data_IF_901341820130
#
_entry.id   IF_901341820130
#
_cell.length_a   1.000
_cell.length_b   1.000
_cell.length_c   1.000
_cell.angle_alpha   90.00
_cell.angle_beta   90.00
_cell.angle_gamma   90.00
#
_symmetry.space_group_name_H-M   'P 1'
#
loop_
_entity.id
_entity.type
_entity.pdbx_description
1 polymer ?
#
# COMPACT_ATOMS: atom_id res chain seq x y z
N UNK A 1 49.98 -17.08 50.52
CA UNK A 1 48.53 -16.71 51.04
C UNK A 1 48.43 -16.05 49.74
N UNK A 2 48.68 -14.58 49.26
CA UNK A 2 47.98 -13.65 47.92
C UNK A 2 47.31 -14.81 47.02
N UNK A 3 48.43 -15.63 46.31
CA UNK A 3 47.52 -16.53 45.02
C UNK A 3 46.50 -17.30 45.07
N UNK A 4 46.09 -17.67 46.29
CA UNK A 4 45.41 -18.42 46.61
C UNK A 4 44.12 -17.98 46.42
N UNK A 5 44.13 -16.29 46.98
CA UNK A 5 42.48 -15.92 47.31
C UNK A 5 42.50 -15.03 45.62
N UNK A 6 43.52 -15.01 44.92
CA UNK A 6 43.19 -14.30 43.45
C UNK A 6 42.74 -15.51 42.59
N UNK A 7 43.10 -16.89 42.58
CA UNK A 7 42.36 -18.12 41.73
C UNK A 7 40.89 -18.06 42.54
N UNK A 8 40.60 -17.46 43.25
CA UNK A 8 39.46 -17.84 43.93
C UNK A 8 37.95 -17.04 43.47
N UNK A 9 38.82 -15.69 43.69
CA UNK A 9 38.01 -14.40 42.78
C UNK A 9 38.19 -14.20 41.25
N UNK A 10 39.06 -15.08 40.73
CA UNK A 10 38.84 -15.58 39.44
C UNK A 10 37.63 -16.35 38.70
N UNK A 11 37.95 -17.26 39.63
CA UNK A 11 36.74 -18.99 39.72
C UNK A 11 34.95 -17.89 40.23
N UNK A 12 34.98 -17.32 40.81
CA UNK A 12 34.10 -16.72 41.32
C UNK A 12 33.55 -15.64 40.34
N UNK A 13 34.21 -14.90 39.87
CA UNK A 13 33.75 -14.40 38.67
C UNK A 13 33.29 -14.61 37.28
N UNK A 14 34.09 -15.78 36.66
CA UNK A 14 33.78 -16.77 36.15
C UNK A 14 32.54 -16.96 35.52
N UNK A 15 32.08 -17.87 37.39
CA UNK A 15 30.62 -18.24 37.76
C UNK A 15 29.44 -17.17 37.65
N UNK A 16 29.83 -16.49 37.84
CA UNK A 16 29.26 -15.45 38.23
C UNK A 16 28.32 -14.28 36.60
N UNK A 17 29.94 -14.53 35.61
CA UNK A 17 29.80 -14.30 34.11
C UNK A 17 29.05 -15.68 33.56
N UNK A 18 29.31 -16.38 33.93
CA UNK A 18 28.39 -17.63 32.98
C UNK A 18 26.97 -18.29 33.66
N UNK A 19 26.67 -17.56 34.89
CA UNK A 19 25.37 -17.43 35.10
C UNK A 19 24.06 -16.07 34.78
N UNK A 20 25.04 -15.04 34.55
CA UNK A 20 24.90 -13.64 34.24
C UNK A 20 24.42 -14.40 32.84
N UNK A 21 25.32 -14.73 32.02
CA UNK A 21 25.20 -15.12 30.51
C UNK A 21 23.87 -16.20 30.34
N UNK A 22 23.57 -17.21 31.32
CA UNK A 22 22.68 -18.16 30.90
C UNK A 22 21.12 -17.65 31.53
N UNK A 23 21.06 -16.20 32.25
CA UNK A 23 20.04 -15.47 32.36
C UNK A 23 19.80 -14.56 31.52
N UNK A 24 20.43 -14.46 30.57
CA UNK A 24 19.92 -13.50 29.30
C UNK A 24 18.61 -14.60 28.60
N UNK A 25 17.59 -14.35 29.00
CA UNK A 25 16.38 -14.88 28.10
C UNK A 25 17.06 -14.49 26.75
N UNK A 26 17.03 -15.82 25.95
CA UNK A 26 17.48 -15.54 24.51
C UNK A 26 16.42 -14.05 24.13
N UNK A 27 16.73 -13.72 23.36
CA UNK A 27 16.45 -12.46 22.58
C UNK A 27 15.40 -13.34 21.32
N UNK A 28 14.63 -13.88 21.60
CA UNK A 28 13.75 -14.67 20.33
C UNK A 28 13.63 -14.05 19.61
N UNK A 29 14.09 -14.68 18.17
CA UNK A 29 14.25 -13.57 16.98
C UNK A 29 12.33 -13.34 16.69
N UNK A 30 12.82 -12.53 15.70
CA UNK A 30 11.22 -12.13 15.49
C UNK A 30 11.11 -12.32 13.56
N UNK A 31 9.78 -12.48 13.48
CA UNK A 31 9.47 -12.80 12.37
C UNK A 31 8.41 -11.60 11.79
N UNK A 32 8.63 -10.95 10.29
CA UNK A 32 7.96 -9.95 10.08
C UNK A 32 7.20 -10.09 8.95
N UNK A 33 5.85 -9.73 8.62
CA UNK A 33 5.36 -10.24 7.25
C UNK A 33 4.81 -8.85 6.94
N UNK A 34 5.12 -7.96 6.21
CA UNK A 34 4.84 -7.15 5.44
C UNK A 34 3.92 -7.34 3.99
N UNK A 35 2.84 -6.17 3.51
CA UNK A 35 2.15 -6.16 2.32
C UNK A 35 1.66 -5.08 1.97
N UNK A 36 0.70 -5.10 0.87
CA UNK A 36 0.34 -4.11 0.48
C UNK A 36 -1.31 -4.45 -0.11
N UNK A 37 -2.12 -3.79 0.17
CA UNK A 37 -3.38 -3.90 -0.43
C UNK A 37 -3.82 -2.64 -1.53
N UNK A 38 -4.51 -2.71 -2.43
CA UNK A 38 -4.66 -2.08 -3.54
C UNK A 38 -6.59 -2.22 -3.61
N UNK A 39 -7.20 -1.20 -4.28
CA UNK A 39 -8.56 -1.09 -4.82
C UNK A 39 -8.41 -1.10 -6.30
N UNK A 40 -8.85 -2.50 -6.60
CA UNK A 40 -8.90 -2.60 -8.40
C UNK A 40 -9.71 -2.00 -8.71
N UNK A 41 -9.94 -0.60 -9.38
CA UNK A 41 -11.60 -0.05 -9.44
C UNK A 41 -11.78 -0.65 -10.84
N UNK A 42 -11.05 -1.31 -11.56
CA UNK A 42 -11.79 -2.22 -12.96
C UNK A 42 -11.89 -3.29 -12.94
N UNK A 43 -12.09 -4.30 -11.43
CA UNK A 43 -12.29 -5.65 -11.50
C UNK A 43 -11.77 -6.46 -12.38
N UNK A 44 -10.03 -6.48 -13.24
CA UNK A 44 -9.76 -6.80 -14.10
C UNK A 44 -8.84 -8.13 -13.73
N UNK A 45 -8.45 -7.70 -11.97
CA UNK A 45 -7.57 -8.62 -11.12
C UNK A 45 -5.98 -8.13 -11.27
N UNK A 46 -5.48 -6.50 -11.75
CA UNK A 46 -4.04 -6.38 -11.86
C UNK A 46 -4.62 -4.91 -11.82
N UNK A 47 -2.79 -4.89 -11.16
CA UNK A 47 -2.77 -3.26 -10.19
C UNK A 47 -2.42 -2.84 -11.68
N UNK A 48 -3.22 -1.70 -12.00
CA UNK A 48 -2.93 -0.67 -12.73
C UNK A 48 -3.12 0.85 -12.45
N UNK A 49 -2.87 1.80 -13.54
CA UNK A 49 -2.34 3.15 -13.43
C UNK A 49 -3.63 3.67 -12.14
N UNK A 50 -4.76 2.83 -12.41
CA UNK A 50 -5.85 3.77 -11.73
C UNK A 50 -6.35 3.34 -10.30
N UNK A 51 -5.54 1.89 -10.25
CA UNK A 51 -5.64 1.73 -8.69
C UNK A 51 -5.05 2.03 -7.81
N UNK A 52 -5.63 2.21 -6.43
CA UNK A 52 -4.71 3.04 -5.12
C UNK A 52 -4.93 2.34 -4.29
N UNK A 53 -3.91 2.37 -2.97
CA UNK A 53 -3.42 1.69 -1.91
C UNK A 53 -4.82 1.75 -0.65
N UNK A 54 -4.85 1.24 -0.64
CA UNK A 54 -6.17 1.15 0.39
C UNK A 54 -5.73 1.21 1.94
N UNK A 55 -5.93 2.30 2.55
CA UNK A 55 -6.07 2.54 4.04
C UNK A 55 -7.15 2.14 4.89
N UNK A 56 -7.10 1.47 6.00
CA UNK A 56 -7.88 1.35 6.89
C UNK A 56 -8.77 -0.22 6.79
N UNK A 57 -8.43 -0.97 5.51
CA UNK A 57 -8.47 -2.74 5.45
C UNK A 57 -8.02 -3.19 6.44
N UNK A 58 -8.92 -3.98 7.19
CA UNK A 58 -8.22 -5.37 7.61
C UNK A 58 -7.78 -6.56 6.74
N UNK A 59 -6.80 -7.08 6.94
CA UNK A 59 -6.04 -8.16 6.58
C UNK A 59 -5.95 -8.94 7.57
N UNK A 60 -6.05 -10.12 7.19
CA UNK A 60 -5.94 -11.50 8.10
C UNK A 60 -5.20 -12.37 7.51
N UNK A 61 -4.43 -13.16 8.27
CA UNK A 61 -3.20 -14.23 7.98
C UNK A 61 -3.72 -15.49 8.07
N UNK A 62 -4.35 -16.54 7.70
CA UNK A 62 -4.41 -18.08 7.96
C UNK A 62 -3.63 -19.02 7.83
N UNK A 63 -3.46 -19.80 8.35
CA UNK A 63 -2.36 -21.06 8.38
C UNK A 63 -3.39 -22.16 8.05
N UNK A 64 -2.87 -23.17 7.50
CA UNK A 64 -3.42 -24.50 7.39
C UNK A 64 -2.59 -25.59 8.40
N UNK A 65 -3.36 -25.84 10.12
CA UNK A 65 -2.59 -26.93 10.46
C UNK A 65 -2.91 -28.11 9.68
N UNK A 66 -2.28 -28.89 10.72
CA UNK A 66 -2.19 -30.60 9.69
C UNK A 66 -3.20 -31.79 9.56
N UNK A 67 -3.96 -31.15 10.78
CA UNK A 67 -5.72 -31.92 10.39
C UNK A 67 -6.24 -30.91 9.39
N UNK A 68 -5.75 -30.10 8.41
CA UNK A 68 -6.48 -29.46 7.04
C UNK A 68 -7.17 -28.28 7.98
N UNK A 69 -7.39 -28.02 9.21
CA UNK A 69 -8.08 -27.08 9.58
C UNK A 69 -7.35 -25.96 9.39
N UNK A 70 -8.28 -24.45 8.95
CA UNK A 70 -8.11 -23.40 8.72
C UNK A 70 -8.04 -22.34 10.00
N UNK A 71 -6.71 -21.89 10.42
CA UNK A 71 -7.10 -21.00 11.93
C UNK A 71 -6.21 -19.28 11.12
N UNK A 72 -7.40 -18.52 11.18
CA UNK A 72 -6.56 -17.10 11.46
C UNK A 72 -5.56 -16.97 12.87
N UNK A 73 -4.13 -16.60 11.92
CA UNK A 73 -3.06 -16.76 13.38
C UNK A 73 -3.02 -15.02 13.66
N UNK A 74 -3.48 -14.32 13.03
CA UNK A 74 -3.08 -12.46 13.07
C UNK A 74 -4.27 -12.13 12.05
N UNK A 75 -4.42 -10.51 12.59
CA UNK A 75 -4.98 -9.49 11.82
C UNK A 75 -4.55 -8.17 12.29
N UNK A 76 -4.42 -7.51 10.96
CA UNK A 76 -4.13 -6.13 11.05
C UNK A 76 -4.66 -5.41 10.09
N UNK A 77 -4.51 -4.00 10.48
CA UNK A 77 -5.08 -2.71 9.79
C UNK A 77 -4.02 -2.26 8.99
N UNK A 78 -4.69 -1.98 7.30
CA UNK A 78 -3.73 -1.21 6.40
C UNK A 78 -3.62 0.09 7.40
N UNK A 79 -2.16 0.72 7.05
CA UNK A 79 -2.18 2.34 6.94
C UNK A 79 -2.14 2.92 5.71
N UNK A 80 -2.04 3.99 6.13
CA UNK A 80 -2.76 5.63 4.62
C UNK A 80 -2.40 4.86 3.30
N UNK A 81 -0.94 4.07 3.34
CA UNK A 81 -0.34 4.03 2.05
C UNK A 81 -0.92 2.28 1.41
N UNK A 82 -1.96 2.27 2.27
CA UNK A 82 -2.19 0.71 2.01
C UNK A 82 -1.48 -0.66 2.89
N UNK A 83 -0.57 -0.28 3.15
CA UNK A 83 0.89 -1.27 3.71
C UNK A 83 0.02 -2.19 5.13
N UNK A 84 0.60 -2.92 4.94
CA UNK A 84 0.02 -3.61 6.56
C UNK A 84 1.30 -4.46 7.10
N UNK A 85 1.85 -4.55 8.29
CA UNK A 85 2.94 -5.54 8.92
C UNK A 85 2.55 -6.51 9.91
N UNK A 86 2.74 -7.14 10.36
CA UNK A 86 2.30 -8.58 11.04
C UNK A 86 3.35 -8.88 11.39
N UNK A 87 3.25 -8.72 13.11
CA UNK A 87 5.12 -9.36 13.88
C UNK A 87 4.71 -10.52 14.31
N UNK A 88 5.76 -11.72 14.26
CA UNK A 88 5.38 -12.64 15.15
C UNK A 88 6.88 -13.30 16.26
N UNK A 89 6.78 -13.68 17.36
CA UNK A 89 7.41 -14.00 17.57
C UNK A 89 8.08 -15.14 17.54
N UNK A 90 9.46 -15.39 17.41
CA UNK A 90 10.53 -16.69 16.75
C UNK A 90 9.95 -16.74 15.14
N UNK A 91 11.02 -17.50 14.43
CA UNK A 91 10.64 -17.84 13.19
C UNK A 91 9.83 -18.89 12.56
N UNK A 92 8.50 -18.73 13.00
CA UNK A 92 7.52 -19.76 12.51
C UNK A 92 7.45 -20.20 11.03
N UNK A 93 7.27 -21.33 10.85
CA UNK A 93 7.31 -21.71 9.27
C UNK A 93 5.75 -21.61 8.86
N UNK A 94 5.75 -20.49 7.50
CA UNK A 94 4.53 -20.04 7.05
C UNK A 94 4.14 -20.26 5.81
N UNK A 95 4.71 -21.79 5.74
CA UNK A 95 4.62 -22.68 4.23
C UNK A 95 3.53 -23.05 4.20
N UNK A 96 2.30 -23.12 5.11
CA UNK A 96 1.25 -22.92 4.65
C UNK A 96 0.19 -22.52 5.20
N UNK A 97 0.44 -21.23 5.24
CA UNK A 97 0.01 -19.47 5.32
C UNK A 97 -0.34 -19.27 4.13
N UNK A 98 -1.46 -18.28 4.35
CA UNK A 98 -1.70 -17.26 3.09
C UNK A 98 -2.40 -16.17 3.81
N UNK A 99 -2.04 -14.86 3.12
CA UNK A 99 -2.84 -13.69 3.70
C UNK A 99 -3.89 -13.67 2.84
N UNK A 100 -5.58 -12.61 3.09
CA UNK A 100 -6.45 -12.19 2.30
C UNK A 100 -6.97 -10.96 2.97
N UNK A 101 -7.67 -10.05 2.13
CA UNK A 101 -8.78 -9.14 2.83
C UNK A 101 -9.58 -9.64 3.63
N UNK A 102 -9.67 -9.30 4.91
CA UNK A 102 -10.93 -9.64 5.79
C UNK A 102 -11.91 -8.67 5.04
N UNK A 103 -13.55 -9.02 5.10
CA UNK A 103 -14.69 -8.09 5.29
C UNK A 103 -14.98 -7.48 5.79
N UNK A 104 -14.87 -6.04 5.84
CA UNK A 104 -15.45 -5.20 6.99
C UNK A 104 -16.97 -5.11 6.47
N UNK A 105 -17.88 -5.20 7.17
CA UNK A 105 -19.19 -4.60 7.04
C UNK A 105 -19.31 -3.04 6.36
N UNK A 106 -18.18 -2.53 7.19
CA UNK A 106 -18.48 -0.79 6.39
C UNK A 106 -18.57 -0.41 5.09
N UNK A 107 -19.74 -0.65 4.72
CA UNK A 107 -19.72 -0.43 3.13
C UNK A 107 -19.34 1.34 2.95
N UNK A 108 -18.76 2.02 3.33
CA UNK A 108 -18.40 3.61 3.39
C UNK A 108 -17.15 3.96 2.72
N UNK A 109 -16.37 3.04 1.98
CA UNK A 109 -15.81 3.17 0.60
C UNK A 109 -15.66 2.18 -0.30
N UNK A 110 -16.11 2.78 -1.39
CA UNK A 110 -15.83 2.52 -2.73
C UNK A 110 -15.55 0.92 -3.06
N UNK A 111 -14.54 1.01 -2.45
CA UNK A 111 -13.86 -0.72 -2.30
C UNK A 111 -13.80 -1.58 -1.55
N UNK A 112 -14.88 -2.42 -0.99
CA UNK A 112 -14.77 -2.77 -0.16
C UNK A 112 -14.88 -4.35 -0.17
N UNK A 113 -15.22 -4.94 -1.03
CA UNK A 113 -15.46 -6.03 -1.09
C UNK A 113 -13.68 -6.94 -1.85
N UNK A 114 -13.01 -8.01 -0.62
CA UNK A 114 -12.18 -8.85 -1.18
C UNK A 114 -12.34 -9.21 -2.42
N UNK A 115 -10.91 -8.78 -3.10
CA UNK A 115 -11.10 -9.33 -4.49
C UNK A 115 -9.09 -10.37 -4.64
N UNK A 116 -10.06 -10.91 -5.42
CA UNK A 116 -8.44 -12.04 -6.12
C UNK A 116 -8.14 -13.26 -5.29
N UNK A 117 -6.97 -14.06 -5.02
CA UNK A 117 -6.90 -14.86 -4.71
C UNK A 117 -6.30 -14.77 -3.46
N UNK A 118 -6.35 -15.45 -1.78
CA UNK A 118 -5.29 -15.17 -0.99
C UNK A 118 -3.91 -15.68 -1.44
N UNK A 119 -3.19 -14.51 -0.89
CA UNK A 119 -1.54 -14.42 -1.49
C UNK A 119 -0.23 -14.99 0.09
N UNK A 120 0.20 -15.90 -0.80
CA UNK A 120 1.26 -16.79 0.85
C UNK A 120 2.32 -15.69 1.09
N UNK A 121 2.55 -15.49 1.82
CA UNK A 121 3.95 -15.06 2.51
C UNK A 121 5.50 -15.83 1.51
N UNK A 122 6.22 -14.63 1.05
CA UNK A 122 7.65 -15.26 0.53
C UNK A 122 8.80 -14.68 1.88
N UNK A 123 9.69 -15.49 2.07
CA UNK A 123 11.03 -15.06 2.49
C UNK A 123 11.80 -14.30 1.60
N UNK A 124 12.17 -12.85 1.98
CA UNK A 124 12.91 -12.15 1.38
C UNK A 124 14.05 -11.92 2.00
N UNK A 125 14.42 -12.03 3.21
CA UNK A 125 15.60 -12.04 4.37
C UNK A 125 15.82 -12.36 5.39
N UNK A 126 16.55 -13.31 5.78
CA UNK A 126 16.48 -14.17 6.71
C UNK A 126 17.99 -13.73 7.60
N UNK A 127 18.21 -13.21 8.77
CA UNK A 127 19.78 -13.13 9.25
C UNK A 127 19.67 -13.07 10.92
N UNK A 128 20.37 -13.15 11.64
CA UNK A 128 20.24 -12.83 13.20
C UNK A 128 18.73 -13.01 14.06
N UNK A 129 18.30 -14.21 13.39
CA UNK A 129 16.98 -14.84 14.13
C UNK A 129 15.74 -13.63 13.54
N UNK A 130 15.77 -12.75 12.80
CA UNK A 130 14.63 -11.90 12.21
C UNK A 130 14.76 -12.14 10.88
N UNK A 131 13.40 -12.61 10.39
CA UNK A 131 12.92 -13.10 9.31
C UNK A 131 11.66 -11.96 8.96
N UNK A 132 11.87 -11.68 7.78
CA UNK A 132 10.92 -11.27 6.63
C UNK A 132 10.60 -11.32 5.37
N UNK A 133 8.89 -11.31 5.81
CA UNK A 133 8.58 -11.60 4.62
C UNK A 133 7.67 -10.55 4.00
N UNK A 134 7.87 -11.19 2.40
CA UNK A 134 6.72 -10.18 1.68
C UNK A 134 5.94 -10.66 1.13
N UNK A 135 4.64 -10.00 0.69
CA UNK A 135 3.31 -11.06 0.50
C UNK A 135 3.13 -10.16 -0.86
N UNK A 136 3.06 -10.62 -2.16
CA UNK A 136 2.48 -9.84 -3.13
C UNK A 136 1.36 -9.50 -2.80
N UNK A 137 0.65 -8.43 -3.66
CA UNK A 137 0.27 -7.13 -3.39
C UNK A 137 -1.57 -7.91 -3.44
N UNK A 138 -2.30 -7.76 -2.38
CA UNK A 138 -3.76 -7.71 -2.31
C UNK A 138 -4.69 -7.10 -3.01
N UNK A 139 -5.80 -7.73 -3.54
CA UNK A 139 -6.47 -6.65 -3.97
C UNK A 139 -7.98 -6.23 -3.50
N UNK A 140 -8.46 -5.59 -3.20
CA UNK A 140 -10.00 -5.05 -3.02
C UNK A 140 -11.09 -4.96 -4.35
N UNK A 141 -11.98 -5.12 -4.47
CA UNK A 141 -12.46 -4.11 -5.51
C UNK A 141 -13.74 -3.54 -4.90
N UNK A 142 -14.44 -2.29 -5.92
CA UNK A 142 -15.55 -1.98 -6.03
C UNK A 142 -17.04 -3.03 -6.85
N UNK A 143 -18.54 -2.69 -5.89
CA UNK A 143 -19.67 -3.09 -6.33
C UNK A 143 -19.44 -3.13 -7.70
N UNK A 144 -19.49 -2.29 -8.60
CA UNK A 144 -19.40 -2.05 -9.90
C UNK A 144 -18.14 -1.51 -10.18
N UNK A 145 -17.27 -1.50 -11.45
CA UNK A 145 -16.75 -0.97 -11.89
C UNK A 145 -16.39 0.37 -12.23
N UNK A 146 -15.07 1.19 -12.10
CA UNK A 146 -15.52 2.31 -12.10
C UNK A 146 -15.68 3.02 -14.03
N UNK A 147 -16.18 4.23 -14.29
CA UNK A 147 -16.93 4.51 -15.67
C UNK A 147 -15.67 4.81 -16.41
N UNK A 148 -14.34 5.10 -16.21
CA UNK A 148 -13.35 4.92 -17.02
C UNK A 148 -12.59 3.88 -17.48
N UNK A 149 -13.18 2.42 -16.54
CA UNK A 149 -12.60 1.50 -16.80
C UNK A 149 -12.89 0.99 -18.51
N UNK A 150 -11.85 1.25 -19.41
CA UNK A 150 -12.06 0.72 -20.81
C UNK A 150 -12.91 -0.88 -20.74
N UNK A 151 -14.30 -0.59 -21.13
CA UNK A 151 -15.06 -1.97 -21.23
C UNK A 151 -14.05 -3.45 -21.78
N UNK A 152 -13.00 -4.12 -21.35
CA UNK A 152 -12.68 -5.04 -21.35
C UNK A 152 -13.42 -6.46 -21.53
N UNK A 153 -14.73 -6.44 -21.87
CA UNK A 153 -15.61 -7.43 -22.12
C UNK A 153 -14.36 -8.16 -23.64
N UNK A 154 -13.56 -8.61 -23.35
CA UNK A 154 -13.45 -10.02 -24.08
C UNK A 154 -14.41 -10.81 -23.73
N UNK A 155 -15.16 -11.34 -24.33
CA UNK A 155 -15.97 -12.95 -24.54
C UNK A 155 -15.23 -13.55 -24.08
N UNK A 156 -14.84 -14.19 -22.68
CA UNK A 156 -14.18 -15.77 -22.49
C UNK A 156 -14.84 -16.45 -23.89
N UNK A 157 -13.80 -16.61 -24.74
CA UNK A 157 -14.37 -18.22 -25.62
C UNK A 157 -14.86 -19.30 -24.85
N UNK A 158 -15.49 -19.77 -25.16
CA UNK A 158 -15.96 -20.97 -24.10
C UNK A 158 -14.55 -22.04 -24.33
N UNK A 159 -14.39 -23.17 -23.30
CA UNK A 159 -13.45 -23.80 -23.79
C UNK A 159 -14.28 -24.90 -24.52
N UNK A 160 -13.16 -25.87 -25.38
CA UNK A 160 -13.17 -26.64 -26.69
C UNK A 160 -14.03 -28.00 -25.56
N UNK A 161 -15.07 -28.09 -26.45
CA UNK A 161 -16.05 -29.69 -25.46
C UNK A 161 -14.78 -30.43 -25.98
N UNK A 162 -14.30 -30.80 -24.67
CA UNK A 162 -14.43 -32.67 -24.68
C UNK A 162 -14.84 -33.47 -24.92
N UNK A 163 -15.22 -34.32 -25.51
CA UNK A 163 -16.77 -35.22 -26.04
C UNK A 163 -16.44 -36.49 -25.06
N UNK A 164 -17.14 -36.74 -24.40
CA UNK A 164 -17.67 -38.07 -23.16
C UNK A 164 -19.73 -38.24 -23.59
N UNK A 165 -19.83 -38.96 -23.82
CA UNK A 165 -21.22 -39.28 -24.56
C UNK A 165 -22.67 -39.64 -23.59
N UNK A 166 -23.38 -39.23 -23.88
CA UNK A 166 -24.78 -39.41 -23.99
C UNK A 166 -25.96 -40.34 -23.07
N UNK A 167 -26.53 -39.50 -22.69
CA UNK A 167 -27.61 -39.96 -21.41
C UNK A 167 -28.61 -39.12 -21.54
N UNK A 168 -30.30 -39.79 -21.57
CA UNK A 168 -31.05 -39.95 -22.47
C UNK A 168 -32.40 -38.67 -22.14
N UNK A 169 -33.40 -38.50 -23.02
CA UNK A 169 -33.81 -37.01 -23.29
C UNK A 169 -35.06 -36.60 -22.30
N UNK A 170 -35.34 -35.57 -21.91
CA UNK A 170 -36.17 -34.58 -21.27
C UNK A 170 -37.35 -34.83 -21.20
N UNK A 171 -38.34 -34.99 -20.29
CA UNK A 171 -39.96 -34.55 -20.04
C UNK A 171 -39.71 -33.13 -20.43
N UNK A 172 -41.21 -33.30 -21.50
CA UNK A 172 -41.68 -31.59 -21.82
C UNK A 172 -42.09 -31.14 -20.74
N UNK A 173 -42.34 -30.05 -20.21
CA UNK A 173 -43.34 -28.79 -19.38
C UNK A 173 -43.58 -27.65 -19.96
N UNK A 174 -44.64 -27.54 -19.67
CA UNK A 174 -45.49 -26.03 -21.10
C UNK A 174 -45.07 -25.25 -20.65
N UNK A 175 -44.84 -23.95 -21.46
CA UNK A 175 -44.46 -23.21 -21.29
C UNK A 175 -45.89 -22.29 -20.96
N UNK A 176 -46.13 -21.49 -20.12
CA UNK A 176 -46.88 -20.23 -19.73
C UNK A 176 -46.17 -19.34 -18.93
N UNK A 177 -45.61 -18.16 -19.58
CA UNK A 177 -45.49 -16.93 -18.92
C UNK A 177 -47.33 -16.23 -19.38
N UNK A 178 -47.39 -15.23 -18.10
CA UNK A 178 -48.13 -14.43 -18.50
C UNK A 178 -47.36 -13.11 -18.84
N UNK A 179 -48.01 -12.09 -19.42
CA UNK A 179 -47.31 -10.53 -19.59
C UNK A 179 -47.39 -9.72 -17.94
N UNK A 180 -46.14 -9.51 -17.57
CA UNK A 180 -46.20 -8.34 -16.67
C UNK A 180 -46.13 -7.04 -17.07
N UNK A 181 -47.12 -6.11 -16.70
CA UNK A 181 -47.18 -5.25 -16.91
C UNK A 181 -46.04 -3.53 -16.13
N UNK A 182 -46.23 -3.07 -16.81
CA UNK A 182 -45.45 -1.79 -16.25
C UNK A 182 -45.80 -1.04 -14.40
N UNK A 183 -44.84 -1.55 -14.06
CA UNK A 183 -45.08 -0.22 -12.82
C UNK A 183 -44.88 1.01 -12.98
N UNK A 184 -45.51 1.94 -13.06
CA UNK A 184 -45.43 3.15 -12.55
C UNK A 184 -45.46 3.59 -11.14
N UNK A 185 -44.34 4.45 -10.76
CA UNK A 185 -43.35 4.46 -9.90
C UNK A 185 -44.05 5.77 -9.48
N UNK A 186 -44.60 6.34 -7.98
CA UNK A 186 -44.99 7.48 -7.36
C UNK A 186 -43.74 8.49 -7.38
N UNK A 187 -44.04 9.64 -7.90
CA UNK A 187 -43.25 11.05 -7.74
C UNK A 187 -42.68 11.25 -5.72
N UNK A 188 -41.12 11.20 -5.87
CA UNK A 188 -40.54 11.64 -4.93
C UNK A 188 -40.86 13.00 -4.97
N UNK A 189 -40.86 13.70 -3.30
CA UNK A 189 -40.95 15.29 -2.56
C UNK A 189 -39.77 15.75 -3.40
N UNK A 190 -40.19 17.56 -3.42
CA UNK A 190 -38.95 17.96 -3.96
C UNK A 190 -37.84 18.24 -2.97
N UNK A 191 -36.57 17.55 -3.97
CA UNK A 191 -35.20 18.06 -3.38
C UNK A 191 -34.90 19.01 -3.07
N UNK A 192 -34.43 19.08 -1.71
CA UNK A 192 -33.22 20.21 -1.29
C UNK A 192 -32.92 20.63 -2.39
N UNK A 193 -32.38 21.88 -2.96
CA UNK A 193 -31.27 22.44 -3.80
C UNK A 193 -29.89 21.98 -3.46
N UNK A 194 -29.28 20.69 -3.41
CA UNK A 194 -27.94 20.96 -3.06
C UNK A 194 -26.90 22.19 -3.66
N UNK A 195 -26.26 23.15 -2.76
CA UNK A 195 -25.23 23.60 -3.89
C UNK A 195 -24.88 23.31 -4.79
N UNK A 196 -24.84 24.04 -5.94
CA UNK A 196 -23.41 23.42 -6.98
C UNK A 196 -22.12 22.72 -6.64
N UNK A 197 -21.89 21.57 -6.93
CA UNK A 197 -20.83 20.89 -6.77
C UNK A 197 -19.80 21.39 -7.10
N UNK A 198 -18.80 21.69 -6.41
CA UNK A 198 -17.79 22.84 -7.38
C UNK A 198 -16.82 22.16 -8.09
N UNK A 199 -16.40 23.00 -9.09
CA UNK A 199 -15.94 21.57 -10.92
C UNK A 199 -14.80 20.98 -9.88
N UNK A 200 -14.64 19.81 -10.19
CA UNK A 200 -13.95 18.59 -9.77
C UNK A 200 -12.20 19.25 -10.88
N UNK A 201 -11.46 19.17 -10.07
CA UNK A 201 -9.75 19.43 -10.87
C UNK A 201 -9.08 18.89 -11.33
N UNK A 202 -9.44 17.38 -11.26
CA UNK A 202 -8.78 16.59 -11.22
C UNK A 202 -8.08 16.41 -12.87
N UNK A 203 -8.82 16.77 -13.88
CA UNK A 203 -8.84 16.17 -15.57
C UNK A 203 -7.50 17.29 -15.88
N UNK A 204 -7.18 18.74 -15.22
CA UNK A 204 -6.44 19.79 -15.71
C UNK A 204 -4.73 18.81 -15.20
N UNK A 205 -4.26 18.64 -16.46
CA UNK A 205 -3.00 18.00 -16.38
C UNK A 205 -1.71 19.46 -15.68
N UNK A 206 -1.26 19.65 -14.53
CA UNK A 206 -0.43 20.45 -13.77
C UNK A 206 0.72 19.57 -13.50
N UNK A 207 1.79 20.44 -13.36
CA UNK A 207 2.60 19.89 -12.65
C UNK A 207 3.40 21.47 -11.80
N UNK A 208 3.56 21.53 -10.53
CA UNK A 208 3.85 22.41 -9.98
C UNK A 208 5.25 22.07 -8.90
N UNK A 209 6.32 23.06 -9.59
CA UNK A 209 7.72 22.97 -8.94
C UNK A 209 7.37 22.89 -7.33
N UNK A 210 8.38 23.06 -6.34
CA UNK A 210 8.79 22.61 -4.99
C UNK A 210 8.38 24.12 -4.14
N UNK A 211 8.64 25.14 -5.57
CA UNK A 211 8.72 26.77 -4.59
C UNK A 211 6.77 27.17 -4.64
N UNK A 212 6.29 26.70 -6.15
CA UNK A 212 4.29 26.66 -5.78
C UNK A 212 3.77 26.17 -4.22
N UNK A 213 4.35 24.79 -3.74
CA UNK A 213 3.90 24.28 -2.71
C UNK A 213 3.97 24.77 -1.34
N UNK A 214 4.92 25.78 -1.04
CA UNK A 214 5.93 26.35 -0.52
C UNK A 214 5.32 27.48 -0.02
N UNK A 215 4.09 27.71 -0.66
CA UNK A 215 3.67 29.21 -1.11
C UNK A 215 2.05 28.96 -0.04
N UNK A 216 2.12 29.95 0.90
CA UNK A 216 0.43 29.73 1.78
C UNK A 216 -0.33 30.09 0.84
N UNK A 217 -1.09 30.48 -0.02
CA UNK A 217 -2.03 30.65 -0.97
C UNK A 217 -2.46 29.28 -1.45
N UNK A 218 -1.52 28.49 -1.88
CA UNK A 218 -1.92 26.90 -2.33
C UNK A 218 -1.99 26.09 -1.67
N UNK A 219 -2.38 26.31 0.07
CA UNK A 219 -1.78 25.40 1.22
C UNK A 219 -3.42 24.44 1.03
N UNK A 220 -4.13 24.99 0.28
CA UNK A 220 -5.63 24.28 -0.18
C UNK A 220 -4.98 22.73 -0.84
N UNK A 221 -4.14 22.45 -1.59
CA UNK A 221 -3.73 21.62 -2.68
C UNK A 221 -3.02 20.78 -1.32
N UNK A 222 -2.50 20.47 -0.40
CA UNK A 222 -2.41 19.46 0.79
C UNK A 222 -3.54 18.80 1.51
N UNK A 223 -4.18 18.22 -0.06
CA UNK A 223 -5.36 17.50 0.05
C UNK A 223 -5.20 16.26 0.92
N UNK A 224 -3.84 15.02 0.70
CA UNK A 224 -3.73 13.70 0.80
C UNK A 224 -2.77 13.50 2.09
N UNK A 225 -1.79 14.26 1.99
CA UNK A 225 -0.53 14.25 2.87
C UNK A 225 -0.38 16.02 3.58
N UNK A 226 -0.04 15.99 4.92
CA UNK A 226 -0.51 17.31 5.72
C UNK A 226 1.06 17.75 5.57
N UNK A 227 1.57 19.14 6.05
CA UNK A 227 2.82 19.58 5.40
C UNK A 227 3.80 19.13 6.92
N UNK A 228 3.05 18.79 8.35
CA UNK A 228 3.38 18.61 9.04
C UNK A 228 3.62 17.07 9.64
N UNK A 229 2.91 16.22 8.45
CA UNK A 229 3.44 14.75 8.42
C UNK A 229 4.86 14.63 8.46
N UNK A 230 5.67 13.36 8.61
CA UNK A 230 7.09 12.72 9.11
C UNK A 230 7.77 12.52 7.66
N UNK A 231 8.52 12.65 6.86
CA UNK A 231 9.19 11.79 6.32
C UNK A 231 9.11 10.45 6.25
N UNK A 232 9.56 10.51 7.40
CA UNK A 232 9.73 8.42 7.95
C UNK A 232 8.47 7.79 7.84
N UNK A 233 7.40 8.62 8.25
CA UNK A 233 5.86 7.89 8.05
C UNK A 233 5.46 7.69 6.99
N UNK A 234 5.84 8.84 5.77
CA UNK A 234 5.57 8.40 4.22
C UNK A 234 6.68 7.63 3.61
N UNK A 235 7.62 8.38 3.54
CA UNK A 235 8.49 7.22 2.85
C UNK A 235 9.24 6.00 3.33
N UNK A 236 8.94 5.82 4.69
CA UNK A 236 9.34 3.99 5.27
C UNK A 236 10.42 4.74 5.91
N UNK A 237 11.07 3.19 6.23
CA UNK A 237 12.54 3.48 6.66
C UNK A 237 13.75 3.63 6.13
N UNK A 238 14.33 4.02 4.70
CA UNK A 238 14.88 4.28 4.35
C UNK A 238 14.63 5.29 4.59
N UNK A 239 13.95 6.26 4.49
CA UNK A 239 14.03 7.93 4.56
C UNK A 239 14.15 7.82 5.92
N UNK A 240 13.93 7.61 6.91
CA UNK A 240 13.69 7.33 8.34
C UNK A 240 15.33 7.64 8.79
N UNK A 241 16.29 6.47 8.04
CA UNK A 241 17.52 6.24 8.61
C UNK A 241 18.34 7.59 8.11
N UNK A 242 17.95 8.22 6.90
CA UNK A 242 18.80 9.47 6.13
C UNK A 242 18.56 10.37 6.69
N UNK A 243 17.08 11.22 7.12
CA UNK A 243 16.70 12.25 7.44
C UNK A 243 15.95 12.42 8.58
N UNK A 244 15.83 10.94 9.49
CA UNK A 244 15.99 10.94 10.76
C UNK A 244 14.13 10.63 10.42
N UNK A 245 13.85 10.46 12.09
CA UNK A 245 12.27 10.37 12.52
C UNK A 245 11.56 11.71 12.26
N UNK A 246 12.10 12.87 12.79
CA UNK A 246 10.75 14.27 13.03
C UNK A 246 10.80 15.07 12.18
N UNK A 247 12.07 14.81 10.82
CA UNK A 247 11.42 15.88 9.61
C UNK A 247 10.20 15.59 8.90
N UNK A 248 9.67 17.03 8.97
CA UNK A 248 8.02 16.89 8.43
C UNK A 248 8.28 17.15 6.59
N UNK A 249 7.13 17.00 6.38
CA UNK A 249 7.20 17.36 4.70
C UNK A 249 7.26 18.68 4.50
N UNK A 250 7.06 19.62 5.06
CA UNK A 250 7.30 21.48 5.33
C UNK A 250 9.01 21.45 5.01
N UNK A 251 9.67 20.89 6.43
CA UNK A 251 10.87 21.02 6.29
C UNK A 251 11.66 20.51 5.22
N UNK A 252 11.06 18.78 4.56
CA UNK A 252 11.86 18.39 3.79
C UNK A 252 11.92 19.11 2.49
N UNK A 253 10.78 19.73 1.95
CA UNK A 253 10.73 21.15 0.80
C UNK A 253 11.44 22.05 0.87
N UNK A 254 11.89 22.23 1.80
CA UNK A 254 12.97 23.60 2.41
C UNK A 254 14.28 22.93 1.75
N UNK A 255 14.49 21.76 1.79
CA UNK A 255 15.97 21.36 1.73
C UNK A 255 16.65 21.86 0.39
N UNK A 256 18.18 22.50 0.96
CA UNK A 256 18.79 22.51 -0.49
C UNK A 256 20.63 22.03 -0.18
N UNK A 257 21.57 22.50 -1.48
CA UNK A 257 23.00 22.74 -0.58
C UNK A 257 23.54 21.09 -0.97
N UNK A 258 22.59 19.76 -1.06
CA UNK A 258 22.89 18.44 -0.65
C UNK A 258 22.23 17.58 -1.70
N UNK A 259 22.35 16.65 -1.73
CA UNK A 259 22.11 15.23 -3.30
C UNK A 259 20.79 14.73 -2.48
N UNK A 260 21.01 15.16 -0.91
CA UNK A 260 19.71 13.58 0.13
C UNK A 260 18.82 14.85 0.10
N UNK A 261 19.08 15.88 0.03
CA UNK A 261 17.74 17.32 0.68
C UNK A 261 17.49 17.54 -0.77
N UNK A 262 17.95 17.48 -1.93
CA UNK A 262 17.60 17.89 -3.44
C UNK A 262 16.53 16.47 -3.67
N UNK A 263 17.26 15.26 -3.39
CA UNK A 263 16.20 14.29 -3.30
C UNK A 263 14.97 14.48 -2.80
N UNK A 264 15.08 14.54 -1.89
CA UNK A 264 13.86 14.70 -0.46
C UNK A 264 12.73 15.66 -1.23
N UNK A 265 13.28 16.98 -1.11
CA UNK A 265 12.35 17.73 -1.81
C UNK A 265 12.00 17.73 -2.76
N UNK A 266 12.38 17.29 -4.74
CA UNK A 266 11.94 16.61 -5.75
C UNK A 266 11.09 15.58 -5.31
N UNK A 267 11.12 14.94 -4.61
CA UNK A 267 10.56 13.78 -4.26
C UNK A 267 8.91 13.89 -3.52
N UNK A 268 9.10 14.55 -2.55
CA UNK A 268 7.80 15.28 -1.97
C UNK A 268 7.25 16.04 -3.27
N UNK A 269 7.90 17.16 -3.48
CA UNK A 269 6.99 17.55 -4.68
C UNK A 269 6.81 16.72 -5.88
N UNK A 270 6.78 15.56 -5.92
CA UNK A 270 6.67 14.14 -7.06
C UNK A 270 5.41 14.18 -6.39
N UNK A 271 5.57 13.61 -4.86
CA UNK A 271 4.34 13.15 -4.87
C UNK A 271 3.57 13.73 -4.44
N UNK A 272 3.35 15.21 -3.95
CA UNK A 272 2.32 16.03 -4.12
C UNK A 272 1.80 15.98 -5.39
N UNK A 273 2.23 16.53 -6.60
CA UNK A 273 1.92 16.44 -7.86
C UNK A 273 1.27 15.29 -8.60
N UNK A 274 1.57 14.60 -7.88
CA UNK A 274 1.00 12.60 -8.24
C UNK A 274 -0.16 12.51 -7.65
N UNK A 275 -0.80 13.37 -6.49
CA UNK A 275 -1.82 13.16 -6.03
C UNK A 275 -2.93 14.43 -6.37
N UNK A 276 -2.26 15.12 -6.84
CA UNK A 276 -2.97 16.50 -7.48
C UNK A 276 -3.30 16.70 -9.60
N UNK A 277 -2.91 16.06 -9.92
CA UNK A 277 -3.09 15.67 -11.38
C UNK A 277 -2.77 14.30 -11.88
N UNK A 278 -4.08 13.95 -12.60
CA UNK A 278 -3.88 12.45 -13.26
C UNK A 278 -2.92 11.87 -14.39
N UNK A 279 -1.99 13.02 -15.05
CA UNK A 279 -1.43 13.44 -16.03
C UNK A 279 -0.08 13.18 -15.70
N UNK A 280 0.39 13.51 -14.74
CA UNK A 280 1.35 13.77 -13.56
C UNK A 280 2.28 12.26 -13.78
N UNK A 281 3.25 12.02 -14.24
CA UNK A 281 4.10 10.76 -14.59
C UNK A 281 4.51 9.88 -13.87
N UNK A 282 4.64 10.25 -12.70
CA UNK A 282 4.38 9.12 -11.01
C UNK A 282 3.41 9.14 -10.73
N UNK A 283 2.71 7.62 -10.42
CA UNK A 283 1.51 7.45 -9.09
C UNK A 283 2.37 7.77 -8.08
N UNK A 284 1.39 8.32 -7.01
CA UNK A 284 2.58 8.29 -5.67
C UNK A 284 3.13 7.08 -5.26
N UNK A 285 2.96 5.78 -5.43
CA UNK A 285 3.81 4.72 -4.86
C UNK A 285 4.92 4.80 -5.59
N UNK A 286 5.08 5.03 -7.20
CA UNK A 286 6.20 5.07 -7.96
C UNK A 286 7.18 6.40 -7.49
N UNK A 287 6.66 7.16 -6.57
CA UNK A 287 7.23 8.33 -6.10
C UNK A 287 8.12 7.81 -5.42
N UNK A 288 7.57 7.33 -4.06
CA UNK A 288 7.85 6.34 -3.05
C UNK A 288 9.13 5.10 -3.35
N UNK A 289 8.76 4.58 -4.17
CA UNK A 289 9.57 3.30 -4.40
C UNK A 289 10.57 4.01 -5.22
N UNK A 290 10.64 5.03 -6.30
CA UNK A 290 11.57 5.59 -6.65
C UNK A 290 12.92 6.40 -5.69
N UNK A 291 12.05 6.83 -4.82
CA UNK A 291 13.30 7.57 -4.01
C UNK A 291 13.57 6.77 -2.72
N UNK A 292 13.34 5.68 -2.39
CA UNK A 292 13.80 4.59 -1.88
C UNK A 292 14.95 3.56 -1.95
N UNK A 293 14.21 3.39 -3.41
CA UNK A 293 15.47 2.26 -3.99
C UNK A 293 16.54 3.52 -4.20
N UNK A 294 16.54 5.16 -4.39
CA UNK A 294 17.62 5.87 -4.91
C UNK A 294 18.42 5.93 -3.52
N UNK A 295 17.95 5.96 -2.23
CA UNK A 295 18.81 5.84 -0.76
C UNK A 295 19.52 4.93 -0.62
N UNK A 296 18.85 3.57 -1.10
CA UNK A 296 19.82 2.27 -0.51
C UNK A 296 20.58 1.97 -2.18
N UNK A 297 20.70 3.47 -3.44
CA UNK A 297 22.01 3.07 -4.19
C UNK A 297 22.69 3.94 -3.88
N UNK A 298 23.92 4.55 -5.00
CA UNK A 298 24.98 4.98 -5.23
C UNK A 298 24.65 7.01 -5.26
N UNK A 299 25.51 7.82 -4.65
CA UNK A 299 25.15 8.82 -5.23
C UNK A 299 25.21 9.57 -6.58
N UNK A 300 25.34 8.34 -7.40
CA UNK A 300 25.13 8.69 -8.90
C UNK A 300 23.37 8.58 -9.01
N UNK A 301 22.97 7.54 -8.69
CA UNK A 301 21.24 6.94 -8.14
C UNK A 301 20.78 8.03 -7.64
N UNK A 302 20.80 8.80 -6.45
CA UNK A 302 20.02 10.16 -6.01
C UNK A 302 20.06 11.28 -6.79
N UNK A 303 21.17 11.70 -7.29
CA UNK A 303 21.31 12.40 -8.12
C UNK A 303 20.20 12.70 -9.11
N UNK A 304 20.26 11.10 -10.09
CA UNK A 304 19.58 10.83 -11.66
C UNK A 304 18.33 10.62 -10.76
N UNK A 305 17.40 10.54 -9.69
CA UNK A 305 16.09 10.16 -9.64
C UNK A 305 15.84 11.46 -8.81
N UNK A 306 16.73 12.28 -8.24
CA UNK A 306 16.19 13.39 -8.09
C UNK A 306 16.13 14.78 -9.67
N UNK A 307 16.88 14.45 -10.49
CA UNK A 307 16.74 15.29 -11.45
C UNK A 307 15.32 14.74 -12.56
N UNK A 308 15.37 13.24 -12.32
CA UNK A 308 14.29 12.69 -12.79
C UNK A 308 12.31 13.53 -12.44
N UNK A 309 12.39 13.38 -11.21
CA UNK A 309 11.81 14.57 -10.19
C UNK A 309 11.27 15.52 -10.33
N UNK A 310 12.58 16.22 -10.54
CA UNK A 310 12.54 17.86 -10.81
C UNK A 310 12.53 18.30 -12.60
N UNK A 311 12.75 17.35 -13.38
CA UNK A 311 12.13 17.63 -14.45
C UNK A 311 10.78 17.15 -14.71
N UNK A 312 10.25 16.35 -13.72
CA UNK A 312 8.62 15.94 -14.16
C UNK A 312 8.02 16.79 -13.56
N UNK A 313 7.99 17.55 -11.59
CA UNK A 313 7.91 18.49 -11.38
C UNK A 313 7.75 19.86 -12.15
N UNK A 314 8.79 20.18 -12.82
CA UNK A 314 8.82 21.26 -13.97
C UNK A 314 7.78 21.31 -14.72
N UNK A 315 7.19 20.19 -15.16
CA UNK A 315 6.08 20.12 -16.28
C UNK A 315 6.41 19.94 -17.95
N UNK A 316 6.96 18.78 -17.53
CA UNK A 316 8.03 19.07 -19.36
C UNK A 316 7.02 19.70 -20.32
N UNK A 317 7.67 20.43 -20.70
CA UNK A 317 7.68 21.18 -22.18
C UNK A 317 5.90 21.60 -22.68
N UNK A 318 5.04 21.20 -22.14
CA UNK A 318 3.53 20.85 -22.23
C UNK A 318 2.94 20.91 -21.20
N UNK A 319 3.62 20.88 -19.92
CA UNK A 319 2.20 21.27 -18.83
C UNK A 319 2.83 21.92 -17.74
N UNK A 320 2.10 22.93 -17.57
CA UNK A 320 2.44 23.67 -16.50
C UNK A 320 1.68 23.90 -15.11
N UNK A 321 2.13 24.73 -14.14
CA UNK A 321 1.67 24.60 -12.67
C UNK A 321 -0.11 25.41 -13.24
N UNK A 322 -0.89 24.75 -12.34
CA UNK A 322 -2.59 25.31 -12.71
C UNK A 322 -3.07 25.50 -11.69
N UNK A 323 -2.02 26.03 -10.38
CA UNK A 323 -2.50 26.59 -9.07
C UNK A 323 -2.88 28.09 -9.39
N UNK A 324 -4.24 27.63 -7.96
CA UNK A 324 -4.99 28.95 -8.67
C UNK A 324 -4.72 29.17 -7.11
N UNK A 325 -5.04 30.44 -6.50
CA UNK A 325 -5.13 30.87 -4.93
C UNK A 325 -6.07 30.24 -4.19
N UNK A 326 -6.01 29.84 -2.92
CA UNK A 326 -7.07 29.66 -1.86
C UNK A 326 -7.32 30.79 -1.29
#
# INVERSE_FOLDING_TARGET
MPSAMASSLHRVLLIAVVAAAAAIDGVRGSAMVTGTVFCDQCKDGKISLFDYPLSGVKVAMACRGSDGTVTTVREETTNLFGGYTMKFDGAPDFSSCYTQVAITEHRSTGCAAAAGPAKSPRLIFSMFEMELYSVDPLLSQPVQPTFFCHNSHSPALPPPITTVPARPPPIPVPSQQPPLTPYRCPPLPPAFKLPPMPPVPFFEASACSYQYWLMPEYKCYWKVVHPDMKVALIFGPSAARIYGMEMTLQVGLQGRGDLYRTLLREGITALLNSYNSFYFPYNPFRVVESLNKALMGSPRSILRTARRFMKANSGHDQVTCKFKAC
#
